data_IF_884347971597
#
_entry.id   IF_884347971597
#
_cell.length_a   1.000
_cell.length_b   1.000
_cell.length_c   1.000
_cell.angle_alpha   90.00
_cell.angle_beta   90.00
_cell.angle_gamma   90.00
#
_symmetry.space_group_name_H-M   'P 1'
#
loop_
_entity.id
_entity.type
_entity.pdbx_description
1 polymer ?
#
# COMPACT_ATOMS: atom_id res chain seq x y z
N UNK A 1 13.72 -28.66 29.33
CA UNK A 1 12.76 -27.44 29.98
C UNK A 1 13.56 -26.31 28.76
N UNK A 2 13.07 -25.92 27.96
CA UNK A 2 13.64 -24.66 27.17
C UNK A 2 12.85 -23.60 27.12
N UNK A 3 13.16 -22.08 27.41
CA UNK A 3 12.31 -21.16 27.89
C UNK A 3 12.14 -20.56 26.51
N UNK A 4 11.16 -20.69 25.78
CA UNK A 4 11.10 -19.90 24.97
C UNK A 4 10.42 -18.21 25.39
N UNK A 5 11.41 -17.53 24.98
CA UNK A 5 11.31 -16.51 25.82
C UNK A 5 11.09 -15.09 24.12
N UNK A 6 9.26 -15.22 24.61
CA UNK A 6 8.66 -14.42 23.44
C UNK A 6 8.58 -13.01 23.63
N UNK A 7 9.07 -11.93 23.22
CA UNK A 7 9.04 -10.73 23.24
C UNK A 7 7.51 -10.18 23.51
N UNK A 8 7.43 -9.67 24.54
CA UNK A 8 5.71 -9.55 25.26
C UNK A 8 5.30 -8.59 24.05
N UNK A 9 4.11 -8.85 23.53
CA UNK A 9 3.69 -7.68 22.54
C UNK A 9 2.79 -6.48 23.15
N UNK A 10 3.40 -5.80 22.69
CA UNK A 10 2.90 -4.42 23.67
C UNK A 10 1.35 -4.03 22.92
N UNK A 11 0.17 -3.90 23.71
CA UNK A 11 -1.11 -3.60 23.59
C UNK A 11 -0.81 -1.67 23.48
N UNK A 12 -1.66 -1.50 22.56
CA UNK A 12 -1.83 -0.04 22.24
C UNK A 12 -2.91 0.58 23.13
N UNK A 13 -2.72 1.64 24.31
CA UNK A 13 -3.54 2.03 25.06
C UNK A 13 -4.84 2.34 24.99
N UNK A 14 -4.99 3.27 23.73
CA UNK A 14 -5.46 3.97 23.04
C UNK A 14 -6.53 3.24 21.99
N UNK A 15 -6.59 2.25 21.57
CA UNK A 15 -7.33 1.22 20.40
C UNK A 15 -7.07 -0.27 21.18
N UNK A 16 -6.74 -0.65 21.79
CA UNK A 16 -6.41 -2.17 22.16
C UNK A 16 -5.64 -2.85 21.15
N UNK A 17 -4.94 -2.38 19.82
CA UNK A 17 -4.45 -3.11 18.98
C UNK A 17 -2.87 -3.70 19.37
N UNK A 18 -3.21 -5.01 19.70
CA UNK A 18 -1.96 -6.03 19.85
C UNK A 18 -1.55 -6.11 18.32
N UNK A 19 0.06 -5.78 18.40
CA UNK A 19 0.72 -5.97 17.03
C UNK A 19 0.49 -7.61 16.89
N UNK A 20 -0.12 -8.22 16.28
CA UNK A 20 -0.83 -9.71 16.22
C UNK A 20 0.29 -10.17 14.90
N UNK A 21 1.43 -11.20 15.26
CA UNK A 21 2.50 -11.58 13.85
C UNK A 21 1.77 -13.02 13.49
N UNK A 22 0.59 -12.91 12.71
CA UNK A 22 -0.17 -13.81 12.48
C UNK A 22 0.32 -14.56 10.75
N UNK A 23 -0.14 -13.13 10.00
CA UNK A 23 -0.07 -13.23 8.88
C UNK A 23 1.58 -12.96 8.23
N UNK A 24 2.82 -12.87 8.71
CA UNK A 24 3.76 -13.17 7.99
C UNK A 24 4.34 -14.51 7.95
N UNK A 25 4.01 -15.38 8.92
CA UNK A 25 4.57 -16.35 9.33
C UNK A 25 4.12 -17.65 7.62
N UNK A 26 3.17 -17.47 7.38
CA UNK A 26 2.28 -18.23 6.62
C UNK A 26 2.41 -18.84 5.01
N UNK A 27 3.87 -18.10 4.63
CA UNK A 27 4.16 -18.23 3.43
C UNK A 27 5.59 -17.75 3.47
N UNK A 28 6.37 -17.50 4.04
CA UNK A 28 7.75 -17.86 3.61
C UNK A 28 8.06 -19.42 3.76
N UNK A 29 9.01 -19.45 2.83
CA UNK A 29 9.47 -20.73 2.15
C UNK A 29 10.60 -21.15 3.48
N UNK A 30 10.47 -22.03 3.73
CA UNK A 30 11.73 -22.81 4.50
C UNK A 30 13.25 -22.42 3.67
N UNK A 31 13.78 -21.47 3.78
CA UNK A 31 14.79 -20.79 3.09
C UNK A 31 16.06 -21.97 3.77
N UNK A 32 17.17 -21.92 2.50
CA UNK A 32 18.11 -23.33 2.42
C UNK A 32 19.52 -22.93 3.19
N UNK A 33 19.49 -21.28 4.04
CA UNK A 33 20.62 -20.98 4.89
C UNK A 33 20.50 -19.87 5.73
N UNK A 34 20.64 -20.88 7.07
CA UNK A 34 19.91 -19.79 8.27
C UNK A 34 20.97 -18.57 8.80
N UNK A 35 21.95 -18.97 7.70
CA UNK A 35 22.69 -17.45 7.72
C UNK A 35 22.93 -16.68 6.59
N UNK A 36 23.24 -15.20 7.26
CA UNK A 36 23.32 -14.17 5.84
C UNK A 36 24.48 -13.35 7.21
N UNK A 37 25.32 -12.86 5.91
CA UNK A 37 26.30 -12.17 6.05
C UNK A 37 25.70 -11.15 7.10
N UNK A 38 26.68 -9.96 7.72
CA UNK A 38 25.97 -8.79 8.36
C UNK A 38 26.01 -7.65 8.03
N UNK A 39 24.89 -6.51 7.39
CA UNK A 39 24.84 -5.89 6.71
C UNK A 39 25.20 -4.42 7.27
N UNK A 40 26.92 -4.19 7.14
CA UNK A 40 27.68 -3.20 7.99
C UNK A 40 27.55 -2.09 6.96
N UNK A 41 27.81 -0.60 6.74
CA UNK A 41 27.50 -0.20 8.86
C UNK A 41 26.24 0.14 8.95
N UNK A 42 26.37 0.67 10.32
CA UNK A 42 25.27 0.36 11.23
C UNK A 42 24.66 1.88 10.82
N UNK A 43 23.34 2.85 11.06
CA UNK A 43 23.24 3.91 11.00
C UNK A 43 23.18 4.43 12.46
N UNK A 44 24.44 5.92 12.48
CA UNK A 44 24.78 6.36 13.42
C UNK A 44 23.60 7.64 14.38
N UNK A 45 22.98 7.57 12.99
CA UNK A 45 21.54 8.94 13.51
C UNK A 45 20.39 8.40 13.81
N UNK A 46 20.26 8.52 15.43
CA UNK A 46 18.87 8.26 15.87
C UNK A 46 17.56 8.63 14.88
N UNK A 47 16.94 7.57 14.27
CA UNK A 47 15.83 8.25 13.95
C UNK A 47 14.56 8.27 14.42
N UNK A 48 14.41 7.02 15.84
CA UNK A 48 13.49 7.51 16.86
C UNK A 48 12.31 8.55 17.35
N UNK A 49 11.61 8.55 16.59
CA UNK A 49 10.76 10.02 17.11
C UNK A 49 9.77 9.65 18.30
N UNK A 50 10.57 10.22 19.42
CA UNK A 50 9.90 10.55 20.95
C UNK A 50 10.94 10.89 21.66
N UNK A 51 10.80 10.52 23.13
CA UNK A 51 11.23 10.80 24.27
C UNK A 51 12.39 9.48 24.45
N UNK A 52 13.59 9.36 24.14
CA UNK A 52 14.42 8.53 24.58
C UNK A 52 14.99 8.39 25.55
N UNK A 53 15.04 7.16 26.44
CA UNK A 53 15.02 7.32 27.97
C UNK A 53 17.16 7.90 28.07
N UNK A 54 17.03 7.89 28.38
CA UNK A 54 19.38 9.02 29.22
C UNK A 54 20.09 7.41 28.56
N UNK A 55 19.66 6.82 29.38
CA UNK A 55 19.97 5.34 29.76
C UNK A 55 20.06 4.31 28.34
N UNK A 56 18.85 4.25 27.56
CA UNK A 56 18.80 3.77 26.49
C UNK A 56 19.38 4.14 25.38
N UNK A 57 19.68 5.22 25.35
CA UNK A 57 20.49 6.01 24.38
C UNK A 57 21.79 5.66 24.92
N UNK A 58 22.42 5.30 25.54
CA UNK A 58 23.74 5.32 26.44
C UNK A 58 24.17 4.30 25.54
N UNK A 59 23.22 2.90 25.81
CA UNK A 59 23.60 1.67 25.73
C UNK A 59 23.84 1.26 24.13
N UNK A 60 22.68 1.96 23.75
CA UNK A 60 22.58 2.16 21.55
C UNK A 60 24.09 2.76 21.73
N UNK A 61 24.60 3.83 22.36
CA UNK A 61 26.28 4.50 21.72
C UNK A 61 27.25 3.09 22.19
N UNK A 62 27.15 2.80 23.44
CA UNK A 62 28.23 1.72 23.52
C UNK A 62 28.14 0.39 22.52
N UNK A 63 26.47 0.09 22.16
CA UNK A 63 26.70 -0.83 20.80
C UNK A 63 27.65 -0.45 19.74
N UNK A 64 27.21 1.07 19.23
CA UNK A 64 28.11 1.21 18.10
C UNK A 64 29.43 1.55 17.96
N UNK A 65 29.74 1.80 19.64
CA UNK A 65 31.55 1.89 19.54
C UNK A 65 31.93 0.32 19.83
N UNK A 66 31.22 -0.46 20.21
CA UNK A 66 31.86 -1.82 20.09
C UNK A 66 31.57 -2.61 18.51
N UNK A 67 30.65 -1.96 18.15
CA UNK A 67 30.77 -2.32 16.67
C UNK A 67 31.82 -1.58 15.60
N UNK A 68 32.44 -0.60 16.00
CA UNK A 68 33.19 0.02 15.63
C UNK A 68 34.48 -0.06 16.04
N UNK A 69 34.86 -1.20 17.17
CA UNK A 69 35.98 -2.25 17.49
C UNK A 69 36.02 -3.39 16.80
N UNK A 70 35.14 -3.85 16.16
CA UNK A 70 34.76 -5.03 15.62
C UNK A 70 34.39 -6.26 16.67
N UNK A 71 33.86 -5.77 17.62
CA UNK A 71 33.31 -6.73 18.89
C UNK A 71 31.83 -6.81 18.61
N UNK A 72 31.42 -7.62 17.68
CA UNK A 72 30.08 -7.69 16.63
C UNK A 72 29.29 -8.59 18.40
N UNK A 73 29.73 -8.96 19.19
CA UNK A 73 28.73 -10.12 20.07
C UNK A 73 28.49 -8.65 21.35
N UNK A 74 29.55 -7.50 21.98
CA UNK A 74 28.88 -7.01 22.51
C UNK A 74 28.55 -5.82 22.17
N UNK A 75 28.50 -5.66 21.04
CA UNK A 75 27.64 -4.55 20.16
C UNK A 75 26.16 -5.41 20.60
N UNK A 76 25.63 -6.85 19.99
CA UNK A 76 24.41 -6.83 20.30
C UNK A 76 23.94 -7.00 21.35
N UNK A 77 24.49 -7.47 22.88
CA UNK A 77 23.93 -7.26 23.79
C UNK A 77 23.86 -6.08 24.08
N UNK A 78 24.62 -4.86 24.14
CA UNK A 78 24.40 -3.67 24.71
C UNK A 78 23.11 -2.80 23.55
N UNK A 79 22.68 -3.34 22.20
CA UNK A 79 21.58 -2.82 21.82
C UNK A 79 20.53 -3.87 22.18
N UNK A 80 20.47 -5.18 22.84
CA UNK A 80 19.70 -5.72 23.51
C UNK A 80 19.26 -5.07 25.09
N UNK A 81 20.14 -4.81 25.92
CA UNK A 81 20.22 -3.95 26.92
C UNK A 81 19.67 -2.59 27.30
N UNK A 82 19.53 -1.91 25.72
CA UNK A 82 18.82 -0.67 24.71
C UNK A 82 16.64 -1.30 24.70
N UNK A 83 16.93 -1.90 24.10
CA UNK A 83 15.74 -2.74 23.92
C UNK A 83 15.22 -3.44 25.29
N UNK A 84 15.33 -3.64 26.19
CA UNK A 84 15.40 -3.92 27.29
C UNK A 84 14.79 -2.88 28.64
N UNK A 85 15.53 -2.19 28.14
CA UNK A 85 14.82 -0.42 29.06
C UNK A 85 13.75 0.15 28.10
N UNK A 86 14.17 -0.08 26.68
CA UNK A 86 12.84 0.62 26.15
C UNK A 86 12.65 -0.40 24.78
N UNK A 87 11.51 -1.29 24.71
CA UNK A 87 11.12 -1.86 23.82
C UNK A 87 10.99 -1.44 22.26
N UNK A 88 10.33 -0.21 22.74
CA UNK A 88 10.01 0.69 20.99
C UNK A 88 11.14 1.31 20.45
N UNK A 89 12.29 0.97 20.85
CA UNK A 89 13.87 2.01 20.09
C UNK A 89 13.96 1.13 19.06
N UNK A 90 13.42 2.23 17.89
CA UNK A 90 13.35 0.99 16.57
C UNK A 90 14.90 1.38 16.05
N UNK A 91 15.65 2.34 16.13
CA UNK A 91 17.28 2.01 16.17
C UNK A 91 18.20 1.04 16.30
N UNK A 92 17.99 0.67 17.67
CA UNK A 92 18.25 -0.46 18.37
C UNK A 92 17.72 -2.14 17.50
N UNK A 93 16.29 -2.02 17.33
CA UNK A 93 16.12 -2.93 16.23
C UNK A 93 16.49 -3.64 15.13
N UNK A 94 16.85 -1.96 14.27
CA UNK A 94 17.67 -2.34 13.10
C UNK A 94 19.32 -2.57 13.28
N UNK A 95 19.56 -1.50 14.26
CA UNK A 95 20.94 -2.38 14.24
C UNK A 95 21.41 -3.87 14.82
N UNK A 96 20.48 -4.37 15.40
CA UNK A 96 20.43 -5.30 16.06
C UNK A 96 20.58 -6.35 14.27
N UNK A 97 19.47 -6.22 13.61
CA UNK A 97 19.23 -7.02 12.66
C UNK A 97 20.47 -6.62 11.00
N UNK A 98 20.97 -5.50 11.47
CA UNK A 98 22.16 -5.34 10.51
C UNK A 98 23.43 -6.38 11.20
N UNK A 99 23.40 -6.37 12.46
CA UNK A 99 24.92 -7.12 12.66
C UNK A 99 24.87 -8.33 13.06
N UNK A 100 23.40 -8.74 13.14
CA UNK A 100 23.39 -10.58 13.54
C UNK A 100 23.49 -10.89 12.21
N UNK A 101 24.26 -12.26 12.22
CA UNK A 101 24.49 -13.09 11.42
C UNK A 101 23.33 -14.29 11.30
N UNK A 102 22.17 -14.22 12.16
CA UNK A 102 21.39 -15.68 12.07
C UNK A 102 20.00 -14.60 11.49
N UNK A 103 19.54 -15.41 10.87
CA UNK A 103 18.38 -15.00 9.84
C UNK A 103 16.89 -14.97 10.75
N UNK A 104 16.58 -15.70 11.61
CA UNK A 104 15.60 -15.61 12.54
C UNK A 104 15.70 -14.41 13.50
N UNK A 105 16.73 -14.04 14.02
CA UNK A 105 16.90 -12.83 14.70
C UNK A 105 16.83 -11.37 13.49
N UNK A 106 17.02 -11.78 12.62
CA UNK A 106 16.80 -10.31 12.00
C UNK A 106 15.62 -10.63 11.37
N UNK A 107 14.97 -11.31 11.15
CA UNK A 107 13.51 -11.25 11.12
C UNK A 107 12.77 -10.76 12.18
N UNK A 108 12.87 -11.03 13.33
CA UNK A 108 12.15 -10.71 14.81
C UNK A 108 12.48 -9.41 14.83
N UNK A 109 13.68 -8.81 15.23
CA UNK A 109 14.00 -7.43 15.32
C UNK A 109 13.21 -6.44 13.96
N UNK A 110 13.35 -6.94 12.44
CA UNK A 110 12.75 -6.11 11.58
C UNK A 110 11.32 -6.36 11.63
N UNK A 111 10.84 -7.46 12.01
CA UNK A 111 9.29 -7.49 12.46
C UNK A 111 8.28 -5.98 13.36
N UNK A 112 9.78 -6.39 14.47
CA UNK A 112 9.48 -5.38 15.36
C UNK A 112 9.41 -3.62 15.17
N UNK A 113 10.72 -3.26 14.28
CA UNK A 113 10.56 -2.02 13.30
C UNK A 113 9.23 -1.70 12.78
N UNK A 114 8.58 -2.65 11.69
CA UNK A 114 7.76 -2.72 10.91
C UNK A 114 6.52 -2.66 11.62
N UNK A 115 6.18 -3.40 12.68
CA UNK A 115 5.16 -2.85 13.60
C UNK A 115 5.00 -1.49 14.19
N UNK A 116 5.91 -1.06 15.14
CA UNK A 116 5.91 0.44 15.24
C UNK A 116 6.49 1.69 14.35
N UNK A 117 6.76 1.06 13.52
CA UNK A 117 7.37 1.42 12.35
C UNK A 117 6.92 1.30 10.50
N UNK A 118 5.52 0.65 10.18
CA UNK A 118 5.22 0.34 9.24
C UNK A 118 5.82 0.65 8.08
N UNK A 119 5.92 2.08 7.66
CA UNK A 119 6.61 2.82 6.63
C UNK A 119 8.26 2.81 6.36
N UNK A 120 9.02 2.51 7.60
CA UNK A 120 10.09 2.69 7.66
C UNK A 120 10.74 1.24 6.38
N UNK A 121 11.06 2.58 5.48
CA UNK A 121 12.34 1.49 4.16
C UNK A 121 13.41 0.68 4.24
N UNK A 122 14.12 1.40 5.27
CA UNK A 122 14.92 0.28 4.96
C UNK A 122 14.42 -1.19 6.06
N UNK A 123 13.63 -0.76 6.78
CA UNK A 123 13.13 -2.26 7.53
C UNK A 123 12.57 -3.36 6.18
N UNK A 124 11.76 -2.58 5.53
CA UNK A 124 11.09 -2.90 4.70
C UNK A 124 12.04 -3.99 3.82
N UNK A 125 12.78 -2.62 3.16
CA UNK A 125 13.71 -3.54 2.47
C UNK A 125 15.06 -4.59 2.84
N UNK A 126 15.42 -4.84 4.01
CA UNK A 126 15.86 -5.64 4.86
C UNK A 126 15.04 -7.03 5.02
N UNK A 127 14.09 -6.40 5.06
CA UNK A 127 13.02 -7.53 5.23
C UNK A 127 12.76 -8.29 3.73
N UNK A 128 12.40 -7.58 3.04
CA UNK A 128 12.48 -8.35 1.56
C UNK A 128 14.03 -8.74 1.25
N UNK A 129 15.06 -8.94 1.81
CA UNK A 129 16.39 -8.93 1.32
C UNK A 129 16.00 -10.47 2.37
N UNK A 130 16.26 -10.48 3.71
CA UNK A 130 16.07 -11.40 4.60
C UNK A 130 15.23 -12.56 3.95
N UNK A 131 13.80 -12.43 3.15
CA UNK A 131 13.26 -13.59 2.60
C UNK A 131 13.38 -13.84 1.55
N UNK A 132 14.51 -13.17 0.91
CA UNK A 132 15.00 -13.45 -0.57
C UNK A 132 14.12 -12.95 -1.69
N UNK A 133 13.32 -12.10 -1.23
CA UNK A 133 12.83 -11.22 -2.34
C UNK A 133 13.52 -10.54 -2.81
N UNK A 134 14.36 -9.94 -2.27
CA UNK A 134 15.41 -9.20 -3.01
C UNK A 134 16.93 -10.05 -3.00
N UNK A 135 17.72 -9.27 -4.04
CA UNK A 135 19.13 -10.22 -4.02
C UNK A 135 19.77 -8.64 -2.67
N UNK A 136 21.05 -9.03 -2.42
CA UNK A 136 21.92 -7.67 -2.32
C UNK A 136 22.48 -6.86 -2.86
N UNK A 137 22.03 -7.15 -4.30
CA UNK A 137 22.45 -6.14 -4.89
C UNK A 137 21.22 -5.01 -5.72
N UNK A 138 20.27 -5.93 -5.84
CA UNK A 138 18.35 -5.30 -6.02
C UNK A 138 18.83 -4.43 -4.94
N UNK A 139 18.82 -4.84 -3.09
CA UNK A 139 18.75 -4.05 -2.08
C UNK A 139 19.54 -2.84 -2.15
N UNK A 140 20.82 -3.07 -2.26
CA UNK A 140 21.73 -1.67 -2.47
C UNK A 140 21.33 -0.65 -3.49
N UNK A 141 20.65 -1.22 -4.57
CA UNK A 141 20.34 -0.19 -5.62
C UNK A 141 18.91 0.17 -5.10
N UNK A 142 18.07 -0.05 -4.60
CA UNK A 142 16.98 0.30 -3.83
C UNK A 142 17.29 1.30 -2.49
N UNK A 143 18.48 1.29 -2.54
CA UNK A 143 18.45 1.90 -0.98
C UNK A 143 19.45 3.32 -1.94
N UNK A 144 20.18 3.34 -3.28
CA UNK A 144 20.76 4.44 -3.40
C UNK A 144 19.59 5.51 -3.85
N UNK A 145 20.01 6.62 -4.59
CA UNK A 145 19.01 8.10 -5.22
C UNK A 145 19.57 7.19 -6.55
N UNK A 146 19.46 6.14 -7.07
CA UNK A 146 19.39 5.32 -8.21
C UNK A 146 17.48 5.63 -9.08
N UNK A 147 17.27 6.24 -10.13
CA UNK A 147 15.83 5.90 -10.81
C UNK A 147 16.41 5.09 -11.24
N UNK A 148 15.74 3.66 -11.46
CA UNK A 148 15.32 3.00 -12.82
C UNK A 148 15.26 3.62 -14.08
N UNK A 149 16.07 3.34 -15.33
CA UNK A 149 16.57 4.21 -16.68
C UNK A 149 14.62 3.45 -17.05
N UNK A 150 14.03 4.37 -17.85
CA UNK A 150 12.45 4.11 -18.20
C UNK A 150 12.51 3.95 -19.85
N UNK A 151 12.05 2.96 -19.98
CA UNK A 151 12.34 2.13 -21.54
C UNK A 151 10.70 2.27 -21.81
N UNK A 152 10.27 2.33 -23.36
CA UNK A 152 9.19 1.95 -23.78
C UNK A 152 8.64 1.03 -24.05
N UNK A 153 7.41 0.29 -23.85
CA UNK A 153 7.75 -0.91 -24.62
C UNK A 153 6.93 -0.72 -26.49
N UNK A 154 7.82 -1.62 -27.25
CA UNK A 154 7.69 -0.86 -28.98
C UNK A 154 6.53 -1.71 -29.14
N UNK A 155 6.42 -3.51 -28.37
CA UNK A 155 5.18 -4.09 -28.51
C UNK A 155 4.25 -4.50 -27.73
N UNK A 156 3.21 -5.11 -27.55
CA UNK A 156 2.08 -5.65 -26.90
C UNK A 156 3.45 -6.60 -25.66
N UNK A 157 2.73 -6.19 -23.96
CA UNK A 157 3.37 -6.93 -23.65
C UNK A 157 2.66 -8.12 -23.17
N UNK A 158 3.50 -9.39 -23.06
CA UNK A 158 2.38 -10.85 -22.40
C UNK A 158 1.65 -10.28 -21.34
N UNK A 159 0.60 -11.16 -21.36
CA UNK A 159 -0.08 -10.98 -19.66
C UNK A 159 -0.44 -12.16 -19.52
N UNK A 160 -0.10 -12.62 -17.96
CA UNK A 160 -1.14 -14.06 -16.91
C UNK A 160 -2.20 -13.48 -16.51
N UNK A 161 -3.18 -14.35 -17.06
CA UNK A 161 -4.42 -14.05 -16.43
C UNK A 161 -5.01 -14.90 -15.66
N UNK A 162 -5.79 -14.86 -14.77
CA UNK A 162 -6.96 -15.36 -13.88
C UNK A 162 -8.01 -15.68 -14.52
N UNK A 163 -8.79 -16.50 -15.13
CA UNK A 163 -9.96 -16.96 -15.28
C UNK A 163 -11.35 -16.98 -14.30
N UNK A 164 -11.96 -16.43 -14.11
CA UNK A 164 -13.04 -16.73 -12.83
C UNK A 164 -13.93 -17.84 -13.53
N UNK A 165 -13.99 -18.80 -13.32
CA UNK A 165 -14.70 -20.04 -14.04
C UNK A 165 -15.08 -20.81 -12.08
N UNK A 166 -15.85 -21.52 -11.98
CA UNK A 166 -16.55 -22.29 -11.14
C UNK A 166 -15.71 -23.64 -10.86
N UNK A 167 -15.12 -24.61 -9.80
CA UNK A 167 -14.09 -25.04 -10.00
C UNK A 167 -14.56 -26.56 -9.95
N UNK A 168 -15.91 -26.60 -9.29
CA UNK A 168 -16.91 -27.83 -9.41
C UNK A 168 -17.85 -28.04 -11.34
N UNK A 169 -18.09 -26.96 -11.58
CA UNK A 169 -18.99 -27.45 -12.77
C UNK A 169 -17.85 -26.45 -14.33
N UNK A 170 -17.59 -25.54 -13.90
CA UNK A 170 -16.82 -25.07 -15.27
C UNK A 170 -17.56 -23.64 -15.39
N UNK A 171 -18.71 -23.64 -14.60
CA UNK A 171 -19.39 -21.85 -15.35
C UNK A 171 -19.13 -20.74 -15.03
N UNK A 172 -19.69 -19.92 -15.09
CA UNK A 172 -19.06 -18.54 -14.95
C UNK A 172 -19.27 -18.22 -13.09
N UNK A 173 -18.59 -17.45 -13.06
CA UNK A 173 -18.69 -16.95 -11.78
C UNK A 173 -19.08 -15.64 -11.17
N UNK A 174 -20.04 -15.34 -10.59
CA UNK A 174 -20.74 -13.73 -10.74
C UNK A 174 -20.49 -13.15 -8.87
N UNK A 175 -20.31 -11.97 -8.99
CA UNK A 175 -20.41 -11.41 -7.69
C UNK A 175 -22.13 -11.11 -7.05
N UNK A 176 -22.73 -11.09 -5.73
CA UNK A 176 -23.89 -10.87 -5.21
C UNK A 176 -23.40 -9.54 -4.95
N UNK A 177 -24.25 -8.25 -5.11
CA UNK A 177 -23.78 -7.25 -4.87
C UNK A 177 -24.65 -6.59 -3.46
N UNK A 178 -25.41 -6.87 -2.89
CA UNK A 178 -25.57 -6.80 -1.65
C UNK A 178 -24.90 -7.37 -0.66
N UNK A 179 -24.66 -8.53 -0.22
CA UNK A 179 -23.45 -9.57 0.16
C UNK A 179 -21.96 -9.44 -0.39
N UNK A 180 -21.75 -9.25 -1.45
CA UNK A 180 -20.04 -9.04 -2.13
C UNK A 180 -19.40 -10.44 -2.55
N UNK A 181 -19.88 -11.44 -1.97
CA UNK A 181 -19.45 -13.07 -2.16
C UNK A 181 -19.94 -13.01 -3.61
N UNK A 182 -18.40 -14.27 -3.98
CA UNK A 182 -18.54 -14.67 -5.48
C UNK A 182 -19.26 -16.36 -5.38
N UNK A 183 -20.15 -16.30 -6.12
CA UNK A 183 -20.66 -17.86 -6.40
C UNK A 183 -20.60 -17.62 -8.21
N UNK A 184 -20.79 -19.28 -8.24
CA UNK A 184 -20.91 -19.76 -9.40
C UNK A 184 -23.19 -19.72 -9.80
N UNK A 185 -23.35 -18.83 -10.82
CA UNK A 185 -24.74 -18.34 -11.12
C UNK A 185 -25.40 -19.72 -11.57
N UNK A 186 -24.42 -20.74 -12.01
CA UNK A 186 -24.83 -22.66 -12.63
C UNK A 186 -25.40 -23.39 -11.52
N UNK A 187 -24.27 -23.92 -10.56
CA UNK A 187 -24.62 -24.56 -9.77
C UNK A 187 -24.91 -23.93 -8.45
N UNK A 188 -24.61 -22.60 -8.06
CA UNK A 188 -24.60 -22.33 -6.46
C UNK A 188 -23.26 -22.56 -5.79
N UNK A 189 -22.16 -22.98 -6.46
CA UNK A 189 -20.90 -22.96 -5.06
C UNK A 189 -20.46 -21.72 -5.36
N UNK A 190 -20.65 -21.43 -4.20
CA UNK A 190 -19.83 -20.43 -3.80
C UNK A 190 -18.45 -20.62 -3.07
N UNK A 191 -17.56 -19.21 -3.71
CA UNK A 191 -15.91 -19.51 -2.76
C UNK A 191 -15.34 -18.45 -1.60
N UNK A 192 -15.14 -19.14 -0.54
CA UNK A 192 -14.71 -18.68 0.28
C UNK A 192 -13.59 -17.55 0.14
N UNK A 193 -14.13 -16.54 0.68
CA UNK A 193 -13.30 -15.16 0.28
C UNK A 193 -11.79 -15.60 0.59
N UNK A 194 -10.13 -15.24 0.29
CA UNK A 194 -9.13 -15.99 1.05
C UNK A 194 -8.88 -15.17 2.03
N UNK A 195 -8.18 -15.67 3.73
CA UNK A 195 -8.20 -15.35 4.48
C UNK A 195 -8.06 -13.62 4.73
N UNK A 196 -8.21 -13.03 4.99
CA UNK A 196 -7.99 -11.58 5.46
C UNK A 196 -6.95 -11.01 5.38
N UNK A 197 -5.69 -10.57 4.28
CA UNK A 197 -4.85 -10.16 4.54
C UNK A 197 -4.76 -8.89 5.12
N UNK A 198 -3.94 -8.34 6.07
CA UNK A 198 -3.47 -7.14 6.31
C UNK A 198 -3.41 -6.01 5.51
N UNK A 199 -4.18 -5.20 4.79
CA UNK A 199 -4.67 -4.09 3.88
C UNK A 199 -3.86 -3.15 4.36
N UNK A 200 -2.60 -2.32 3.72
CA UNK A 200 -2.15 -1.65 4.68
C UNK A 200 -0.96 -1.12 3.69
N UNK A 201 -0.33 0.14 4.27
CA UNK A 201 0.83 0.68 3.53
C UNK A 201 1.95 0.09 3.29
N UNK A 202 2.23 -1.55 4.15
CA UNK A 202 3.65 -2.13 3.62
C UNK A 202 3.57 -2.86 2.45
N UNK A 203 2.32 -3.05 1.56
CA UNK A 203 2.11 -3.42 0.65
C UNK A 203 2.78 -2.94 -0.48
N UNK A 204 2.51 -1.55 -0.84
CA UNK A 204 3.06 -0.21 -1.25
C UNK A 204 4.46 0.40 -1.05
N UNK A 205 4.85 0.24 0.29
CA UNK A 205 5.94 0.40 0.38
C UNK A 205 7.12 -0.45 -0.19
N UNK A 206 7.21 -1.78 0.24
CA UNK A 206 7.37 -3.12 -0.55
C UNK A 206 7.90 -2.56 -2.08
N UNK A 207 6.89 -2.40 -2.74
CA UNK A 207 6.17 -2.51 -4.37
C UNK A 207 7.24 -1.01 -4.77
N UNK A 208 6.90 -0.38 -3.68
CA UNK A 208 7.79 0.89 -4.11
C UNK A 208 9.53 0.26 -4.50
N UNK A 209 10.43 -0.51 -3.29
CA UNK A 209 11.40 -0.75 -2.75
C UNK A 209 11.85 -1.71 -4.28
N UNK A 210 10.91 -2.68 -4.63
CA UNK A 210 11.41 -3.49 -5.40
C UNK A 210 11.25 -2.76 -6.97
N UNK A 211 10.39 -2.15 -7.34
CA UNK A 211 10.57 -0.70 -8.33
C UNK A 211 11.91 -0.22 -8.25
N UNK A 212 12.01 0.29 -7.45
CA UNK A 212 13.32 0.98 -7.43
C UNK A 212 14.64 0.30 -7.62
N UNK A 213 14.62 -0.97 -6.82
CA UNK A 213 15.41 -2.68 -7.21
C UNK A 213 15.72 -2.33 -8.52
N UNK A 214 14.80 -2.46 -9.30
CA UNK A 214 14.98 -3.08 -10.94
C UNK A 214 15.73 -2.02 -11.60
N UNK A 215 16.36 -2.01 -12.70
CA UNK A 215 17.51 -1.26 -13.38
C UNK A 215 16.91 -0.69 -14.52
N UNK A 216 15.47 -1.04 -14.76
CA UNK A 216 15.03 -0.61 -15.67
C UNK A 216 13.48 -0.62 -15.67
N UNK A 217 12.60 0.58 -16.07
CA UNK A 217 10.81 0.60 -15.51
C UNK A 217 10.25 0.52 -17.04
N UNK A 218 9.35 0.18 -17.63
CA UNK A 218 8.94 0.03 -18.50
C UNK A 218 7.66 0.52 -18.76
N UNK A 219 7.13 1.17 -19.39
CA UNK A 219 6.18 1.96 -19.69
C UNK A 219 5.52 1.05 -20.85
N UNK A 220 4.40 0.71 -20.98
CA UNK A 220 2.90 -0.24 -21.44
C UNK A 220 1.91 0.73 -22.01
N UNK A 221 2.31 0.77 -23.22
CA UNK A 221 1.05 0.96 -23.71
C UNK A 221 -0.11 0.04 -24.08
N UNK A 222 -0.10 -1.22 -24.51
CA UNK A 222 -0.87 -2.10 -24.63
C UNK A 222 -0.16 -3.18 -24.24
N UNK A 223 -1.60 -4.69 -23.84
CA UNK A 223 -0.92 -5.59 -23.42
C UNK A 223 -1.60 -7.01 -24.66
N UNK A 224 -0.68 -8.12 -24.38
CA UNK A 224 -1.22 -8.81 -25.57
C UNK A 224 -2.14 -9.67 -24.42
N UNK A 225 -3.39 -10.13 -24.40
CA UNK A 225 -4.25 -11.09 -23.59
C UNK A 225 -4.72 -12.31 -24.60
N UNK A 226 -4.02 -13.50 -23.90
CA UNK A 226 -4.79 -14.76 -24.29
C UNK A 226 -5.62 -15.27 -23.85
N UNK A 227 -6.58 -15.64 -24.61
CA UNK A 227 -7.87 -16.14 -23.65
C UNK A 227 -7.60 -17.78 -23.79
N UNK A 228 -7.09 -18.53 -22.22
CA UNK A 228 -6.98 -20.01 -22.20
C UNK A 228 -8.27 -20.58 -22.22
N UNK A 229 -9.28 -19.85 -22.56
CA UNK A 229 -10.79 -20.80 -22.40
C UNK A 229 -11.04 -21.32 -24.03
N UNK A 230 -11.19 -19.75 -25.14
CA UNK A 230 -11.46 -19.99 -26.40
C UNK A 230 -10.00 -19.93 -27.27
N UNK A 231 -9.11 -19.58 -26.71
CA UNK A 231 -8.31 -19.21 -27.41
C UNK A 231 -7.80 -17.98 -28.27
N UNK A 232 -8.52 -17.30 -28.32
CA UNK A 232 -8.43 -15.85 -28.56
C UNK A 232 -7.36 -15.33 -28.17
N UNK A 233 -6.95 -14.32 -28.93
CA UNK A 233 -6.01 -13.52 -28.90
C UNK A 233 -6.45 -11.77 -29.13
N UNK A 234 -5.94 -10.95 -28.10
CA UNK A 234 -6.04 -9.48 -28.61
C UNK A 234 -5.11 -8.38 -27.81
N UNK A 235 -4.85 -7.45 -28.63
CA UNK A 235 -4.48 -6.19 -28.04
C UNK A 235 -5.29 -5.83 -26.74
N UNK A 236 -4.73 -5.22 -25.40
CA UNK A 236 -5.68 -4.47 -24.73
C UNK A 236 -4.99 -3.40 -24.26
N UNK A 237 -5.68 -2.28 -23.89
CA UNK A 237 -4.97 -1.19 -23.25
C UNK A 237 -4.08 -1.57 -21.96
N UNK A 238 -2.92 -0.40 -21.86
CA UNK A 238 -2.59 -0.88 -20.69
C UNK A 238 -3.29 -0.22 -19.42
N UNK A 239 -4.47 0.28 -19.43
CA UNK A 239 -5.45 0.60 -18.37
C UNK A 239 -6.61 -0.18 -18.02
N UNK A 240 -6.25 -1.86 -18.55
CA UNK A 240 -7.14 -2.69 -18.30
C UNK A 240 -6.71 -3.73 -17.05
N UNK A 241 -7.76 -3.74 -15.97
CA UNK A 241 -7.26 -4.83 -15.05
C UNK A 241 -7.98 -6.10 -15.17
N UNK A 242 -9.10 -6.06 -15.35
CA UNK A 242 -10.45 -7.20 -15.66
C UNK A 242 -11.09 -6.98 -17.10
N UNK A 243 -11.66 -8.05 -17.46
CA UNK A 243 -12.86 -7.77 -18.60
C UNK A 243 -13.43 -9.21 -19.27
N UNK A 244 -13.87 -8.91 -20.20
CA UNK A 244 -15.15 -10.28 -20.10
C UNK A 244 -14.71 -10.43 -21.24
N UNK A 245 -14.15 -11.60 -22.05
CA UNK A 245 -14.06 -12.05 -23.09
C UNK A 245 -15.20 -12.13 -24.25
N UNK A 246 -14.70 -11.20 -25.39
CA UNK A 246 -16.11 -11.26 -26.37
C UNK A 246 -16.36 -12.16 -27.07
N UNK A 247 -15.82 -13.56 -27.01
CA UNK A 247 -15.86 -14.77 -27.95
C UNK A 247 -16.60 -15.45 -26.76
N UNK A 248 -16.15 -15.95 -25.31
CA UNK A 248 -16.26 -17.16 -24.70
C UNK A 248 -17.67 -16.15 -23.47
N UNK A 249 -17.07 -15.18 -23.30
CA UNK A 249 -17.80 -14.24 -22.11
C UNK A 249 -17.25 -15.33 -20.53
N UNK A 250 -16.07 -15.53 -20.65
CA UNK A 250 -15.14 -15.61 -19.64
C UNK A 250 -14.39 -14.13 -19.14
N UNK A 251 -14.91 -13.84 -17.73
CA UNK A 251 -14.03 -12.45 -17.11
C UNK A 251 -12.76 -13.24 -16.75
N UNK A 252 -11.78 -12.48 -17.50
CA UNK A 252 -10.51 -12.30 -17.31
C UNK A 252 -9.60 -11.32 -16.11
N UNK A 253 -8.86 -11.72 -15.72
CA UNK A 253 -8.19 -10.75 -14.41
C UNK A 253 -6.87 -10.59 -14.77
N UNK A 254 -6.16 -9.59 -14.75
CA UNK A 254 -4.95 -10.02 -15.34
C UNK A 254 -4.02 -9.54 -13.76
N UNK A 255 -3.32 -10.76 -14.02
CA UNK A 255 -2.71 -10.71 -12.47
C UNK A 255 -1.11 -10.29 -12.52
N UNK A 256 -0.02 -10.68 -14.31
CA UNK A 256 0.95 -10.08 -14.14
C UNK A 256 1.03 -9.33 -15.64
N UNK A 257 2.00 -8.69 -15.67
CA UNK A 257 2.74 -8.48 -17.23
C UNK A 257 4.02 -8.82 -17.26
N UNK A 258 4.46 -9.06 -18.40
CA UNK A 258 6.35 -10.10 -18.74
C UNK A 258 7.02 -9.20 -18.08
N UNK A 259 6.42 -7.45 -18.34
CA UNK A 259 7.44 -6.61 -17.34
C UNK A 259 7.20 -6.06 -16.28
N UNK A 260 6.53 -7.25 -15.53
CA UNK A 260 5.93 -6.58 -14.02
C UNK A 260 5.61 -5.02 -13.93
N UNK A 261 5.29 -4.72 -14.55
CA UNK A 261 5.07 -3.05 -14.95
C UNK A 261 4.17 -2.67 -13.85
N UNK A 262 3.20 -3.21 -13.31
CA UNK A 262 1.98 -2.79 -12.67
C UNK A 262 2.00 -3.14 -11.10
N UNK A 263 1.16 -2.61 -9.75
CA UNK A 263 0.99 -3.41 -8.72
C UNK A 263 -0.55 -3.09 -8.61
N UNK A 264 -0.83 -4.60 -8.04
CA UNK A 264 -2.49 -5.25 -8.20
C UNK A 264 -3.30 -4.13 -6.95
N UNK A 265 -4.34 -3.77 -7.17
CA UNK A 265 -4.70 -3.49 -5.72
C UNK A 265 -4.90 -4.31 -4.44
N UNK A 266 -4.80 -3.31 -3.00
CA UNK A 266 -4.26 -3.94 -1.91
C UNK A 266 -5.84 -4.20 -1.68
N UNK A 267 -7.12 -3.15 -2.05
CA UNK A 267 -8.11 -3.44 -1.54
C UNK A 267 -9.36 -3.32 -2.34
N UNK A 268 -10.45 -3.61 -2.38
CA UNK A 268 -11.66 -3.12 -3.49
C UNK A 268 -12.69 -2.84 -2.67
N UNK A 269 -13.74 -1.87 -2.62
CA UNK A 269 -15.19 -1.63 -2.52
C UNK A 269 -15.89 -2.20 -3.00
N UNK A 270 -16.49 -3.50 -2.60
CA UNK A 270 -17.51 -4.04 -3.17
C UNK A 270 -18.83 -2.95 -3.80
N UNK A 271 -19.28 -3.48 -4.90
CA UNK A 271 -20.79 -2.58 -5.32
C UNK A 271 -21.71 -3.17 -4.03
N UNK A 272 -22.48 -2.00 -3.84
CA UNK A 272 -23.87 -2.32 -3.01
C UNK A 272 -25.03 -1.83 -3.67
N UNK A 273 -25.08 -1.85 -4.87
CA UNK A 273 -26.44 -1.25 -5.64
C UNK A 273 -26.09 -2.17 -6.74
N UNK A 274 -26.96 -2.41 -7.19
CA UNK A 274 -27.58 -3.78 -8.20
C UNK A 274 -27.81 -2.77 -9.76
N UNK A 275 -27.52 -3.20 -10.65
CA UNK A 275 -28.12 -2.15 -12.00
C UNK A 275 -29.01 -1.88 -12.24
N UNK A 276 -30.35 -2.28 -11.73
CA UNK A 276 -31.71 -1.96 -11.45
C UNK A 276 -31.28 -0.84 -10.45
N UNK A 277 -31.53 -1.34 -9.41
CA UNK A 277 -31.42 0.18 -8.35
C UNK A 277 -30.84 1.54 -9.25
N UNK A 278 -29.44 1.06 -9.56
CA UNK A 278 -28.90 2.35 -10.03
C UNK A 278 -29.69 3.25 -11.49
N UNK A 279 -30.29 2.64 -12.54
CA UNK A 279 -31.36 2.81 -13.57
C UNK A 279 -32.53 3.27 -12.66
N UNK A 280 -33.10 2.89 -11.79
CA UNK A 280 -34.21 3.30 -11.18
C UNK A 280 -33.69 4.86 -10.97
N UNK A 281 -32.48 5.25 -9.91
CA UNK A 281 -32.15 6.13 -9.24
C UNK A 281 -31.62 7.41 -10.62
N UNK A 282 -31.43 7.11 -11.62
CA UNK A 282 -30.47 8.15 -12.77
C UNK A 282 -32.01 8.09 -13.45
N UNK A 283 -32.86 7.23 -13.78
CA UNK A 283 -34.32 7.86 -14.18
C UNK A 283 -35.19 8.61 -13.06
N UNK A 284 -34.66 8.45 -12.08
CA UNK A 284 -35.62 9.32 -10.85
C UNK A 284 -35.13 10.57 -11.22
N UNK A 285 -33.76 11.01 -11.40
CA UNK A 285 -32.95 12.12 -11.59
C UNK A 285 -33.33 12.65 -12.66
N UNK A 286 -33.11 12.11 -13.76
CA UNK A 286 -33.57 12.69 -15.19
C UNK A 286 -35.43 13.11 -15.09
N UNK A 287 -36.40 12.42 -14.57
CA UNK A 287 -37.25 12.86 -14.37
C UNK A 287 -37.84 14.23 -13.56
N UNK A 288 -36.21 14.75 -12.89
CA UNK A 288 -36.31 15.76 -11.69
C UNK A 288 -37.26 16.81 -12.41
N UNK A 289 -37.95 18.31 -11.90
CA UNK A 289 -38.81 18.95 -12.50
C UNK A 289 -37.81 20.28 -13.02
N UNK A 290 -36.48 20.38 -12.19
CA UNK A 290 -35.43 20.92 -12.95
C UNK A 290 -34.91 20.76 -14.47
N UNK A 291 -35.14 19.21 -14.74
CA UNK A 291 -34.38 18.87 -16.20
C UNK A 291 -35.71 19.03 -16.99
N UNK A 292 -37.15 18.89 -16.42
CA UNK A 292 -38.51 19.19 -17.27
C UNK A 292 -37.75 21.04 -17.71
N UNK A 293 -37.73 21.60 -16.96
CA UNK A 293 -37.42 23.22 -17.47
C UNK A 293 -36.57 23.02 -17.71
N UNK A 294 -35.20 22.40 -18.16
CA UNK A 294 -34.16 22.77 -18.85
C UNK A 294 -34.34 22.40 -20.67
N UNK A 295 -34.82 20.89 -20.34
CA UNK A 295 -35.80 20.55 -21.61
C UNK A 295 -36.55 21.47 -22.54
N UNK A 296 -36.85 22.97 -22.14
CA UNK A 296 -37.04 23.39 -22.63
C UNK A 296 -36.26 24.12 -23.94
N UNK A 297 -34.67 24.76 -22.96
CA UNK A 297 -33.98 25.43 -23.81
C UNK A 297 -33.02 24.22 -24.56
N UNK A 298 -32.86 23.25 -24.24
CA UNK A 298 -32.26 21.94 -24.78
C UNK A 298 -32.88 20.69 -25.60
N UNK A 299 -32.66 20.27 -25.90
CA UNK A 299 -33.26 18.90 -26.61
C UNK A 299 -32.11 17.92 -26.39
N UNK A 300 -31.06 18.14 -25.28
CA UNK A 300 -29.89 16.78 -24.48
C UNK A 300 -30.77 15.96 -22.91
N UNK A 301 -31.98 15.26 -24.35
CA UNK A 301 -32.74 14.12 -23.90
C UNK A 301 -31.88 12.99 -23.64
N UNK A 302 -31.91 12.10 -22.72
CA UNK A 302 -31.06 10.31 -22.60
C UNK A 302 -32.81 10.18 -23.16
N UNK A 303 -32.04 9.13 -24.78
CA UNK A 303 -33.15 8.27 -25.49
C UNK A 303 -33.24 7.36 -24.68
N UNK A 304 -31.99 6.26 -25.04
CA UNK A 304 -31.36 5.24 -24.27
C UNK A 304 -29.82 5.32 -23.75
N UNK A 305 -30.00 4.44 -23.04
CA UNK A 305 -28.59 4.30 -22.07
C UNK A 305 -28.30 3.17 -21.64
N UNK A 306 -27.78 2.46 -21.97
CA UNK A 306 -26.80 1.38 -20.67
C UNK A 306 -26.13 1.82 -19.75
N UNK A 307 -26.11 1.42 -18.68
CA UNK A 307 -25.58 1.38 -17.14
C UNK A 307 -24.72 0.19 -17.36
N UNK A 308 -23.39 0.66 -17.05
CA UNK A 308 -22.51 -0.59 -16.83
C UNK A 308 -21.49 -0.22 -15.32
N UNK A 309 -21.58 -1.14 -14.97
CA UNK A 309 -20.53 -0.69 -12.64
C UNK A 309 -19.02 -1.25 -13.66
N UNK A 310 -17.98 -0.51 -13.42
CA UNK A 310 -16.74 -0.35 -13.34
C UNK A 310 -15.94 0.18 -11.93
N UNK A 311 -15.02 -0.92 -11.65
CA UNK A 311 -13.97 -0.45 -10.53
C UNK A 311 -12.85 0.43 -11.77
N UNK A 312 -13.06 1.99 -10.93
CA UNK A 312 -11.92 2.77 -11.04
C UNK A 312 -10.75 2.73 -9.98
N UNK A 313 -9.48 2.58 -10.39
CA UNK A 313 -8.38 2.53 -8.89
C UNK A 313 -8.36 3.75 -8.88
N UNK A 314 -7.94 4.16 -7.43
CA UNK A 314 -7.70 4.90 -6.12
C UNK A 314 -6.21 4.73 -5.76
N UNK A 315 -5.57 5.76 -5.88
CA UNK A 315 -4.21 5.95 -4.42
C UNK A 315 -4.98 6.60 -3.39
N UNK A 316 -5.07 5.46 -2.36
CA UNK A 316 -5.60 6.25 -0.88
C UNK A 316 -3.91 6.75 0.04
N UNK A 317 -4.40 7.99 0.22
CA UNK A 317 -3.11 8.22 1.12
C UNK A 317 -3.73 9.12 2.52
N UNK A 318 -2.35 8.26 3.56
CA UNK A 318 -2.45 9.11 4.85
C UNK A 318 -1.49 10.19 5.01
N UNK A 319 -1.84 11.40 5.01
CA UNK A 319 -0.97 12.73 4.91
C UNK A 319 -1.40 12.94 6.63
N UNK A 320 0.50 13.09 7.51
CA UNK A 320 0.33 13.89 8.10
C UNK A 320 1.23 15.24 8.14
N UNK A 321 0.72 16.29 8.61
CA UNK A 321 1.68 17.61 8.05
C UNK A 321 1.98 18.21 9.83
N UNK A 322 3.28 18.49 9.73
CA UNK A 322 3.76 18.74 11.06
C UNK A 322 4.37 20.93 10.89
N UNK A 323 3.50 21.49 11.13
CA UNK A 323 4.01 22.89 11.03
C UNK A 323 4.32 23.32 12.09
N UNK A 324 5.79 23.64 11.94
CA UNK A 324 6.79 24.38 13.04
C UNK A 324 6.47 26.09 12.50
N UNK A 325 5.91 26.98 13.12
CA UNK A 325 6.41 28.41 12.87
C UNK A 325 7.08 28.98 13.99
N UNK A 326 7.59 29.84 13.87
CA UNK A 326 7.86 30.67 14.84
C UNK A 326 7.13 32.29 14.56
N UNK A 327 6.40 32.47 15.57
CA UNK A 327 5.54 33.89 16.04
C UNK A 327 6.17 35.16 16.36
N UNK A 328 6.81 35.69 15.82
CA UNK A 328 7.76 37.27 16.12
C UNK A 328 6.39 38.66 16.41
N UNK A 329 6.32 39.16 17.70
CA UNK A 329 5.88 40.11 17.92
C UNK A 329 6.17 40.94 18.50
N UNK A 330 6.12 42.02 17.97
CA UNK A 330 6.68 43.94 18.64
C UNK A 330 5.38 44.20 19.71
N UNK A 331 5.67 43.93 20.66
CA UNK A 331 4.98 45.44 21.88
C UNK A 331 5.33 46.39 21.40
N UNK A 332 4.65 47.32 21.19
CA UNK A 332 4.58 48.62 21.26
C UNK A 332 4.07 49.11 23.21
N UNK A 333 5.41 49.44 23.72
CA UNK A 333 5.38 49.54 24.86
C UNK A 333 4.92 50.70 24.72
N UNK A 334 3.80 51.33 25.43
CA UNK A 334 3.18 52.84 25.48
C UNK A 334 3.85 53.56 26.40
N UNK A 335 5.31 53.65 26.86
CA UNK A 335 6.26 54.39 27.52
C UNK A 335 6.49 55.59 26.66
N UNK A 336 6.38 56.56 27.05
CA UNK A 336 6.96 57.59 26.26
C UNK A 336 8.57 58.03 27.34
N UNK A 337 9.68 57.42 26.20
CA UNK A 337 11.14 57.96 26.70
C UNK A 337 11.79 56.63 26.53
N UNK A 338 11.70 55.82 25.80
CA UNK A 338 12.32 54.75 25.56
C UNK A 338 12.47 53.83 24.11
N UNK A 339 13.17 53.59 23.03
CA UNK A 339 13.11 53.27 21.95
C UNK A 339 13.06 51.80 22.05
N UNK A 340 13.05 51.29 22.85
CA UNK A 340 13.32 49.44 22.72
C UNK A 340 12.06 48.98 23.52
N UNK A 341 11.49 48.21 22.13
CA UNK A 341 10.70 46.97 22.34
C UNK A 341 10.93 45.74 21.92
N UNK A 342 11.15 44.83 22.76
CA UNK A 342 11.43 43.77 23.06
C UNK A 342 10.58 42.62 22.11
N UNK A 343 11.24 42.23 21.32
CA UNK A 343 10.71 41.28 20.23
C UNK A 343 10.86 40.18 21.05
N UNK A 344 8.90 39.62 21.24
CA UNK A 344 8.63 38.05 21.62
C UNK A 344 8.73 37.23 20.61
N UNK A 345 9.37 36.33 20.72
CA UNK A 345 9.07 35.25 19.53
C UNK A 345 8.91 34.27 20.21
N UNK A 346 7.61 33.38 19.64
CA UNK A 346 7.08 32.23 20.36
C UNK A 346 7.27 31.51 19.21
N UNK A 347 7.57 29.92 19.56
CA UNK A 347 7.51 28.49 18.71
C UNK A 347 5.69 28.17 18.53
N UNK A 348 5.50 27.68 17.52
CA UNK A 348 4.19 27.28 17.47
C UNK A 348 4.14 26.19 16.68
N UNK A 349 3.73 24.62 17.36
CA UNK A 349 4.07 23.46 16.79
C UNK A 349 2.07 23.03 16.55
N UNK A 350 1.93 22.75 15.01
CA UNK A 350 0.57 22.42 14.54
C UNK A 350 0.52 20.76 13.81
N UNK A 351 0.36 20.36 14.77
CA UNK A 351 0.16 18.93 13.83
C UNK A 351 -1.41 18.50 13.54
N UNK A 352 -1.52 18.18 12.27
CA UNK A 352 -2.76 18.15 11.74
C UNK A 352 -2.36 16.47 10.82
N UNK A 353 -3.63 15.86 10.29
CA UNK A 353 -3.53 15.01 9.87
C UNK A 353 -4.77 14.62 9.14
N UNK A 354 -4.89 13.65 7.59
CA UNK A 354 -6.00 13.95 6.41
C UNK A 354 -5.82 12.46 6.39
N UNK A 355 -6.88 11.26 6.54
CA UNK A 355 -6.71 9.96 6.53
C UNK A 355 -7.72 10.01 5.08
N UNK A 356 -6.82 8.55 4.83
CA UNK A 356 -7.67 8.16 3.09
C UNK A 356 -8.15 9.05 2.40
N UNK A 357 -7.23 9.85 1.46
CA UNK A 357 -7.30 11.17 0.75
C UNK A 357 -7.07 10.46 -0.68
N UNK A 358 -8.19 10.14 -1.19
CA UNK A 358 -8.33 9.22 -2.25
C UNK A 358 -7.89 10.11 -4.20
N UNK A 359 -7.09 9.87 -4.79
CA UNK A 359 -6.52 10.42 -5.91
C UNK A 359 -6.88 9.50 -6.70
N UNK A 360 -7.61 9.80 -7.82
CA UNK A 360 -8.03 8.87 -9.07
C UNK A 360 -6.97 8.48 -9.63
N UNK A 361 -6.46 7.39 -10.24
CA UNK A 361 -5.75 6.80 -10.75
C UNK A 361 -6.02 6.73 -12.45
N UNK A 362 -6.34 7.66 -12.64
CA UNK A 362 -7.12 7.63 -14.16
C UNK A 362 -7.02 9.17 -14.73
N UNK A 363 -6.43 9.63 -16.12
CA UNK A 363 -6.08 10.44 -16.17
C UNK A 363 -7.53 10.78 -16.97
N UNK A 364 -8.22 10.33 -17.77
CA UNK A 364 -9.44 10.21 -18.57
C UNK A 364 -10.13 10.79 -17.83
N UNK A 365 -10.97 10.97 -16.65
CA UNK A 365 -11.83 10.97 -15.58
C UNK A 365 -11.92 12.42 -15.37
N UNK A 366 -12.60 13.56 -15.20
CA UNK A 366 -12.05 14.74 -14.92
C UNK A 366 -12.11 14.76 -13.26
N UNK A 367 -10.92 16.21 -13.10
CA UNK A 367 -10.49 16.00 -11.71
C UNK A 367 -12.54 16.58 -10.99
N UNK A 368 -13.16 17.12 -11.34
CA UNK A 368 -14.32 17.64 -10.79
C UNK A 368 -15.01 16.19 -10.14
N UNK A 369 -15.16 15.60 -11.56
CA UNK A 369 -16.18 14.46 -11.81
C UNK A 369 -15.63 13.17 -10.49
N UNK A 370 -14.24 13.14 -10.62
CA UNK A 370 -13.80 12.23 -9.85
C UNK A 370 -13.41 13.15 -8.21
N UNK A 371 -13.26 13.87 -8.34
CA UNK A 371 -13.39 14.72 -6.90
C UNK A 371 -15.44 14.29 -5.92
N UNK A 372 -16.07 14.42 -6.94
CA UNK A 372 -17.27 13.96 -6.42
C UNK A 372 -17.74 12.61 -5.98
N UNK A 373 -16.99 11.84 -6.94
CA UNK A 373 -16.95 10.25 -6.74
C UNK A 373 -16.40 9.84 -5.52
N UNK A 374 -15.43 10.52 -5.01
CA UNK A 374 -14.05 10.59 -4.39
C UNK A 374 -15.12 9.86 -2.67
N UNK A 375 -16.01 10.91 -2.46
CA UNK A 375 -16.90 10.15 -0.97
C UNK A 375 -16.98 8.75 -1.14
N UNK A 376 -16.19 7.85 -1.03
CA UNK A 376 -16.23 6.22 -0.80
C UNK A 376 -16.35 6.14 1.14
N UNK A 377 -17.22 4.85 1.47
CA UNK A 377 -16.71 4.38 2.58
C UNK A 377 -15.92 3.31 2.47
N UNK A 378 -14.58 4.42 3.03
CA UNK A 378 -13.22 3.54 2.58
C UNK A 378 -12.96 1.87 3.48
N UNK A 379 -14.00 2.66 4.92
CA UNK A 379 -14.48 1.55 6.00
C UNK A 379 -15.08 0.33 5.33
N UNK A 380 -15.35 0.05 4.15
CA UNK A 380 -16.27 -0.98 3.55
C UNK A 380 -14.99 -1.76 2.96
N UNK A 381 -13.99 -1.12 2.39
CA UNK A 381 -12.63 -1.95 1.49
C UNK A 381 -13.29 -3.04 1.97
N UNK A 382 -12.80 -3.94 0.94
CA UNK A 382 -12.18 -5.70 1.57
C UNK A 382 -11.01 -5.52 0.76
N UNK A 383 -10.45 -7.08 1.56
CA UNK A 383 -8.92 -7.29 1.11
C UNK A 383 -9.21 -7.62 -0.84
N UNK A 384 -8.58 -7.36 -1.56
CA UNK A 384 -8.25 -7.47 -3.08
C UNK A 384 -8.29 -9.01 -3.22
N UNK A 385 -9.21 -9.12 -3.95
CA UNK A 385 -9.79 -10.70 -4.27
C UNK A 385 -9.94 -11.02 -5.50
N UNK A 386 -9.02 -11.11 -6.50
CA UNK A 386 -9.68 -11.36 -8.00
C UNK A 386 -11.07 -12.16 -8.44
N UNK A 387 -11.73 -12.70 -7.59
CA UNK A 387 -12.97 -13.05 -8.05
C UNK A 387 -13.65 -12.19 -7.20
N UNK A 388 -13.76 -10.90 -6.30
CA UNK A 388 -14.45 -9.68 -6.69
C UNK A 388 -14.72 -8.78 -7.55
N UNK A 389 -14.07 -9.44 -9.12
CA UNK A 389 -14.14 -8.86 -10.34
C UNK A 389 -14.83 -9.42 -11.37
N UNK A 390 -15.69 -10.95 -10.87
CA UNK A 390 -16.02 -11.69 -11.58
C UNK A 390 -17.48 -10.85 -12.40
N UNK A 391 -17.79 -10.21 -11.80
CA UNK A 391 -19.04 -9.53 -12.63
C UNK A 391 -19.23 -8.12 -13.06
N UNK A 392 -17.95 -7.19 -12.61
CA UNK A 392 -17.83 -5.99 -13.19
C UNK A 392 -16.61 -5.79 -13.53
N UNK A 393 -16.21 -5.25 -14.55
CA UNK A 393 -14.81 -4.92 -15.09
C UNK A 393 -13.82 -4.23 -14.31
N UNK A 394 -12.39 -4.21 -14.16
CA UNK A 394 -11.64 -3.14 -13.41
C UNK A 394 -11.05 -2.32 -14.50
N UNK A 395 -10.45 -1.08 -14.30
CA UNK A 395 -9.56 -0.64 -14.70
C UNK A 395 -8.03 -0.51 -13.92
N UNK A 396 -7.05 -0.21 -14.52
CA UNK A 396 -5.63 0.03 -14.37
C UNK A 396 -5.55 1.16 -13.98
N UNK A 397 -4.33 1.75 -13.16
CA UNK A 397 -3.80 2.94 -12.85
C UNK A 397 -2.95 3.56 -14.37
N UNK A 398 -3.58 5.00 -14.97
CA UNK A 398 -2.67 5.30 -15.92
C UNK A 398 -1.70 6.88 -15.46
N UNK A 399 -2.32 7.54 -14.03
CA UNK A 399 -1.58 8.15 -12.82
C UNK A 399 -0.63 7.06 -11.42
N UNK A 400 0.42 6.83 -12.12
CA UNK A 400 0.98 6.28 -11.25
C UNK A 400 1.31 7.25 -9.66
N UNK A 401 1.17 6.19 -8.58
CA UNK A 401 1.90 6.33 -7.39
C UNK A 401 2.87 7.93 -7.47
N UNK A 402 4.01 8.29 -7.80
CA UNK A 402 4.99 9.09 -8.08
C UNK A 402 4.16 10.48 -8.34
N UNK A 403 3.07 10.32 -9.26
CA UNK A 403 2.36 11.79 -9.24
C UNK A 403 1.11 11.90 -8.97
N UNK A 404 0.42 10.49 -8.21
CA UNK A 404 -0.64 11.03 -7.44
C UNK A 404 -0.16 11.34 -6.26
#
# INVERSE_FOLDING_TARGET
MTASSGIGLVRCENCDFIPGITALDEKAPAVADETLPPIIPVQRDIMFNGTLTPRARSLYYSGLSSLDRGDVSAALDHFEDALAIQPDFIDAHLAIARASSDRQRQREHLSAVIAYAPGNAEALRLWMLVNGDLTPEEAARAASNHMPAVRQAEQPVATETQVLLCKVCGGHMTVDDEDGHAYCRFCGNETKPSKRREIGARALGMALISRKAQPERWIISERLLHCNQCGAERTIPATTLSMSCPFCGSTHVIQQDAAHSFIRPDGIIPFRLNERDAVEVIKRALKAPLEKIAGFFDDNRVKSGIVEGTYVPFWVFDVTVDIRRVVSSEQKSGFKGSSFAPVMTREEQLTDALFNLPICGLKPLPKKMSRQMANYAFNEVVPYDPQLLAKYPAALYDVDFDAA
#
